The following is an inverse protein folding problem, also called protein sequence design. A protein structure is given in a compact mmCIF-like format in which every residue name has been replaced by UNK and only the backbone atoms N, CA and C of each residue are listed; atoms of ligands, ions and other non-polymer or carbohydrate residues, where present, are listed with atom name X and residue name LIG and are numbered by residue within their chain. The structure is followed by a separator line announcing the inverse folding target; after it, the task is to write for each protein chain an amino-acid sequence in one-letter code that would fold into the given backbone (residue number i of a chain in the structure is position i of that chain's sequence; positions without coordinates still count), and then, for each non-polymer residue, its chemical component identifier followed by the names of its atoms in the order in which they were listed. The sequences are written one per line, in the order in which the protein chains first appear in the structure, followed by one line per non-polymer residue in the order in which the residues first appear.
data_IF_566289203960
#
_entry.id   IF_566289203960
#
_cell.length_a   1.000
_cell.length_b   1.000
_cell.length_c   1.000
_cell.angle_alpha   90.00
_cell.angle_beta   90.00
_cell.angle_gamma   90.00
#
_symmetry.space_group_name_H-M   'P 1'
#
loop_
_entity.id
_entity.type
_entity.pdbx_description
1 polymer ?
#
# COMPACT_ATOMS: atom_id res chain seq x y z
N UNK A 1 8.13 5.51 5.61
CA UNK A 1 9.25 4.92 4.48
C UNK A 1 9.61 6.41 4.16
N UNK A 2 11.02 6.21 3.73
CA UNK A 2 11.79 7.39 2.91
C UNK A 2 11.63 6.87 1.42
N UNK A 3 11.14 7.32 0.23
CA UNK A 3 10.62 6.99 -1.07
C UNK A 3 11.99 7.10 -1.96
N UNK A 4 12.61 7.94 -1.24
CA UNK A 4 14.00 8.08 -1.73
C UNK A 4 15.15 7.24 -1.93
N UNK A 5 14.70 5.98 -1.07
CA UNK A 5 16.02 5.44 -0.44
C UNK A 5 15.54 3.59 0.00
N UNK A 6 14.26 3.62 0.37
CA UNK A 6 13.99 2.58 1.03
C UNK A 6 13.71 2.12 2.34
N UNK A 7 14.31 3.37 2.86
CA UNK A 7 14.42 3.62 4.84
C UNK A 7 13.36 3.58 5.29
N UNK A 8 12.46 2.73 6.44
CA UNK A 8 11.25 2.74 7.17
C UNK A 8 11.77 3.81 8.10
N UNK A 9 11.30 5.04 8.38
CA UNK A 9 11.02 6.29 9.12
C UNK A 9 10.60 5.88 10.74
N UNK A 10 9.48 5.20 10.69
CA UNK A 10 8.71 4.65 11.72
C UNK A 10 7.64 3.52 11.47
N UNK A 11 7.78 2.76 11.94
CA UNK A 11 7.00 1.35 12.05
C UNK A 11 6.50 0.91 13.61
N UNK A 12 4.97 1.03 13.91
CA UNK A 12 4.68 0.49 15.15
C UNK A 12 3.63 -0.39 15.20
N UNK A 13 3.80 -1.33 16.14
CA UNK A 13 2.31 -2.41 16.17
C UNK A 13 2.04 -2.19 17.56
N UNK A 14 0.67 -2.42 17.71
CA UNK A 14 -0.38 -2.42 19.01
C UNK A 14 -0.88 -3.79 19.26
N UNK A 15 -0.75 -4.49 20.13
CA UNK A 15 -0.11 -4.54 21.51
C UNK A 15 1.54 -4.47 21.28
N UNK A 16 2.26 -4.16 21.74
CA UNK A 16 3.72 -4.13 21.77
C UNK A 16 4.69 -4.58 22.91
N UNK A 17 5.51 -5.15 22.84
CA UNK A 17 6.22 -5.96 24.29
C UNK A 17 7.70 -4.71 24.21
N UNK A 18 8.35 -5.16 25.77
CA UNK A 18 9.72 -4.62 25.78
C UNK A 18 10.73 -5.77 25.08
N UNK A 19 11.52 -5.19 24.56
CA UNK A 19 12.34 -6.51 23.95
C UNK A 19 13.40 -6.77 25.26
N UNK A 20 13.53 -6.03 26.46
CA UNK A 20 14.47 -6.56 27.32
C UNK A 20 13.79 -7.70 28.20
N UNK A 21 12.21 -7.72 27.94
CA UNK A 21 11.63 -8.68 28.48
C UNK A 21 10.59 -9.53 28.03
N UNK A 22 10.88 -9.78 26.88
CA UNK A 22 9.96 -9.83 25.92
C UNK A 22 8.49 -11.17 26.02
N UNK A 23 8.72 -11.90 27.25
CA UNK A 23 8.24 -12.91 27.73
C UNK A 23 7.04 -12.15 29.05
N UNK A 24 7.12 -10.46 29.13
CA UNK A 24 6.59 -10.06 30.26
C UNK A 24 5.36 -9.72 29.82
N UNK A 25 4.26 -10.33 30.24
CA UNK A 25 2.58 -9.95 30.34
C UNK A 25 1.86 -9.46 31.04
N UNK A 26 2.55 -9.03 31.75
CA UNK A 26 1.91 -8.32 33.17
C UNK A 26 1.47 -6.55 32.60
N UNK A 27 2.01 -6.32 31.81
CA UNK A 27 1.57 -4.72 30.94
C UNK A 27 -0.03 -5.04 30.41
N UNK A 28 -0.26 -6.47 30.36
CA UNK A 28 -1.94 -6.25 29.71
C UNK A 28 -2.45 -6.84 30.40
N UNK A 29 -2.29 -7.94 31.49
CA UNK A 29 -2.98 -8.92 32.18
C UNK A 29 -2.49 -9.02 33.46
N UNK A 30 -3.52 -8.92 34.23
CA UNK A 30 -3.07 -9.34 36.09
C UNK A 30 -2.48 -10.34 35.98
N UNK A 31 -1.75 -10.46 37.63
CA UNK A 31 -1.32 -11.88 38.16
C UNK A 31 -2.34 -12.54 38.30
N UNK A 32 -3.91 -12.67 38.50
CA UNK A 32 -4.66 -13.61 38.56
C UNK A 32 -5.17 -14.20 37.08
N UNK A 33 -5.40 -13.13 35.92
CA UNK A 33 -5.45 -14.05 34.90
C UNK A 33 -4.22 -15.08 34.27
N UNK A 34 -2.93 -14.08 34.23
CA UNK A 34 -2.26 -15.04 34.13
C UNK A 34 -1.59 -16.60 34.87
N UNK A 35 -1.71 -16.53 36.32
CA UNK A 35 -2.29 -17.84 37.12
C UNK A 35 -3.56 -19.00 36.77
N UNK A 36 -4.82 -18.01 35.48
CA UNK A 36 -5.61 -19.46 35.20
C UNK A 36 -4.82 -19.83 33.90
N UNK A 37 -4.32 -18.80 33.09
CA UNK A 37 -3.77 -18.99 31.88
C UNK A 37 -3.16 -20.55 31.65
N UNK A 38 -3.38 -21.12 30.95
CA UNK A 38 -2.16 -22.53 29.94
C UNK A 38 -1.07 -22.12 29.87
N UNK A 39 -0.63 -22.84 29.89
CA UNK A 39 1.05 -22.36 29.36
C UNK A 39 0.99 -22.70 27.70
N UNK A 40 0.15 -22.86 27.23
CA UNK A 40 -0.30 -22.54 25.80
C UNK A 40 -0.69 -21.31 25.50
N UNK A 41 -2.31 -21.26 25.96
CA UNK A 41 -2.49 -19.24 26.29
C UNK A 41 -1.73 -18.65 26.12
N UNK A 42 -0.61 -19.18 27.19
CA UNK A 42 0.51 -17.73 27.29
C UNK A 42 1.62 -17.86 26.03
N UNK A 43 1.57 -19.15 25.66
CA UNK A 43 2.40 -18.75 23.99
C UNK A 43 1.45 -18.24 23.51
N UNK A 44 0.51 -18.38 23.17
CA UNK A 44 -0.08 -18.17 22.32
C UNK A 44 -0.22 -16.19 22.00
N UNK A 45 -0.29 -16.01 23.05
CA UNK A 45 -0.61 -14.38 23.80
C UNK A 45 0.90 -13.67 23.07
N UNK A 46 2.10 -14.43 23.89
CA UNK A 46 3.01 -14.09 23.49
C UNK A 46 3.29 -14.09 21.71
N UNK A 47 3.21 -15.49 21.20
CA UNK A 47 3.16 -15.25 19.33
C UNK A 47 2.40 -14.04 19.08
N UNK A 48 1.61 -13.98 19.06
CA UNK A 48 0.14 -12.37 19.21
C UNK A 48 0.97 -11.27 19.38
N UNK A 49 1.67 -11.30 20.29
CA UNK A 49 2.38 -9.69 20.99
C UNK A 49 3.70 -9.62 20.29
N UNK A 50 4.57 -10.76 19.81
CA UNK A 50 5.67 -10.29 19.10
C UNK A 50 5.38 -10.61 17.67
N UNK A 51 4.56 -10.88 16.90
CA UNK A 51 3.78 -10.53 15.38
C UNK A 51 4.12 -9.11 15.40
N UNK A 52 5.12 -8.62 14.21
CA UNK A 52 4.96 -7.85 13.51
C UNK A 52 3.55 -7.20 12.67
N UNK A 53 2.75 -6.73 12.90
CA UNK A 53 1.27 -6.51 12.38
C UNK A 53 1.69 -6.03 10.53
N UNK A 54 3.26 -4.89 10.74
CA UNK A 54 2.77 -3.57 9.49
C UNK A 54 3.78 -5.32 8.40
N UNK A 55 4.43 -6.00 9.17
CA UNK A 55 5.50 -7.13 8.49
C UNK A 55 4.44 -8.44 7.57
N UNK A 56 4.16 -8.90 8.92
CA UNK A 56 3.53 -10.29 8.85
C UNK A 56 1.89 -10.39 8.26
N UNK A 57 1.03 -9.47 8.57
CA UNK A 57 -0.41 -9.19 8.22
C UNK A 57 -0.67 -8.71 6.70
N UNK A 58 -1.69 -9.53 6.88
CA UNK A 58 -1.91 -9.16 5.21
C UNK A 58 -3.87 -8.16 5.52
N UNK A 59 -3.75 -7.75 4.15
CA UNK A 59 -5.26 -6.77 4.07
C UNK A 59 -5.45 -6.29 2.73
N UNK A 60 -6.95 -5.97 2.38
CA UNK A 60 -7.75 -6.05 1.37
C UNK A 60 -6.54 -4.32 1.22
N UNK A 61 -6.18 -3.92 0.37
CA UNK A 61 -5.80 -1.96 0.40
C UNK A 61 -6.84 -1.63 0.17
N UNK A 62 -7.80 -1.53 -0.27
CA UNK A 62 -8.97 -0.43 -0.45
C UNK A 62 -8.33 0.45 -1.97
N UNK A 63 -8.76 1.48 -1.30
CA UNK A 63 -9.31 2.10 -2.30
C UNK A 63 -7.87 3.49 -2.24
N UNK A 64 -6.78 2.78 -0.95
CA UNK A 64 -5.49 3.26 -1.90
C UNK A 64 -4.86 2.68 -2.99
N UNK A 65 -5.20 1.18 -3.27
CA UNK A 65 -4.79 0.61 -4.29
C UNK A 65 -5.41 1.90 -6.01
N UNK A 66 -6.32 2.37 -5.95
CA UNK A 66 -6.75 3.37 -6.92
C UNK A 66 -6.00 3.62 -7.92
N UNK A 67 -4.24 4.34 -7.04
CA UNK A 67 -3.62 5.17 -8.11
C UNK A 67 -2.68 3.85 -8.91
N UNK A 68 -2.15 2.71 -8.49
CA UNK A 68 -2.01 1.87 -9.17
C UNK A 68 -2.60 1.47 -10.23
N UNK A 69 -4.01 1.52 -10.16
CA UNK A 69 -4.42 0.85 -11.22
C UNK A 69 -4.48 1.94 -12.38
N UNK A 70 -4.42 2.98 -11.85
CA UNK A 70 -5.01 4.13 -13.07
C UNK A 70 -3.45 4.39 -13.79
N UNK A 71 -2.07 4.34 -12.96
CA UNK A 71 -1.00 3.81 -13.70
C UNK A 71 -0.60 2.57 -14.22
N UNK A 72 -1.10 1.67 -14.03
CA UNK A 72 -1.13 0.86 -14.82
C UNK A 72 -1.76 1.07 -16.06
N UNK A 73 -2.90 1.58 -16.37
CA UNK A 73 -3.92 2.28 -17.28
C UNK A 73 -2.97 2.92 -17.93
N UNK A 74 -2.14 3.78 -17.52
CA UNK A 74 -1.62 4.99 -18.51
C UNK A 74 0.12 4.09 -19.30
N UNK A 75 0.46 3.35 -18.17
CA UNK A 75 1.46 2.89 -18.53
C UNK A 75 1.41 1.86 -19.90
N UNK A 76 0.29 1.26 -19.93
CA UNK A 76 -0.40 0.66 -21.17
C UNK A 76 -0.91 1.14 -22.03
N UNK A 77 -1.05 2.46 -22.37
CA UNK A 77 -1.73 3.34 -23.14
C UNK A 77 -2.75 3.39 -23.40
N UNK A 78 -3.90 2.52 -22.81
CA UNK A 78 -5.56 2.80 -22.60
C UNK A 78 -6.01 3.78 -21.82
N UNK A 79 -5.14 4.30 -21.35
CA UNK A 79 -5.38 5.74 -20.63
C UNK A 79 -4.36 6.75 -20.98
N UNK A 80 -5.07 8.18 -20.97
CA UNK A 80 -3.82 9.13 -21.83
C UNK A 80 -4.41 10.13 -21.27
N UNK A 81 -5.04 10.63 -20.10
CA UNK A 81 -5.00 11.32 -18.94
C UNK A 81 -6.29 12.17 -18.96
N UNK A 82 -7.16 11.83 -20.50
CA UNK A 82 -7.87 13.02 -20.62
C UNK A 82 -9.70 12.09 -20.82
N UNK A 83 -9.31 10.79 -20.67
CA UNK A 83 -10.36 9.81 -20.11
C UNK A 83 -11.62 10.52 -19.07
N UNK A 84 -12.99 10.51 -19.86
CA UNK A 84 -14.18 10.75 -18.64
C UNK A 84 -14.94 9.94 -18.65
N UNK A 85 -15.43 9.57 -17.83
CA UNK A 85 -16.65 8.56 -17.12
C UNK A 85 -17.61 8.86 -16.59
N UNK A 86 -18.91 8.05 -16.54
CA UNK A 86 -20.14 8.31 -16.12
C UNK A 86 -19.97 7.30 -14.90
N UNK A 87 -20.17 7.78 -13.75
CA UNK A 87 -20.88 7.05 -12.43
C UNK A 87 -22.23 6.82 -12.18
N UNK A 88 -23.12 6.13 -12.64
CA UNK A 88 -24.71 5.76 -12.03
C UNK A 88 -24.64 5.37 -10.50
N UNK A 89 -23.30 4.96 -9.98
CA UNK A 89 -23.52 4.47 -8.65
C UNK A 89 -23.59 2.95 -8.10
N UNK A 90 -23.63 2.25 -9.62
CA UNK A 90 -23.63 0.79 -9.53
C UNK A 90 -23.13 0.73 -10.87
N UNK A 91 -22.13 -0.89 -11.04
CA UNK A 91 -22.03 -1.21 -12.59
C UNK A 91 -22.16 -3.14 -12.29
N UNK A 92 -22.90 -3.22 -13.35
CA UNK A 92 -23.27 -4.74 -13.71
C UNK A 92 -21.82 -5.67 -14.30
N UNK A 93 -21.76 -6.46 -13.58
CA UNK A 93 -20.31 -6.94 -13.89
C UNK A 93 -20.69 -8.84 -13.66
N UNK A 94 -20.59 -9.38 -15.13
CA UNK A 94 -21.18 -11.01 -14.76
C UNK A 94 -22.87 -10.94 -14.16
N UNK A 95 -23.07 -11.81 -13.29
CA UNK A 95 -23.94 -12.02 -11.83
C UNK A 95 -24.06 -11.11 -11.16
N UNK A 96 -23.33 -9.97 -10.93
CA UNK A 96 -23.28 -8.84 -10.16
C UNK A 96 -23.47 -7.78 -9.78
N UNK A 97 -24.25 -7.27 -9.10
CA UNK A 97 -24.38 -5.42 -8.87
C UNK A 97 -23.12 -4.89 -8.13
N UNK A 98 -22.16 -4.38 -8.35
CA UNK A 98 -21.16 -3.95 -7.66
C UNK A 98 -21.10 -2.66 -7.74
N UNK A 99 -21.10 -2.02 -6.88
CA UNK A 99 -21.74 -0.57 -5.79
C UNK A 99 -20.54 0.52 -6.10
N UNK A 100 -20.80 1.74 -6.11
CA UNK A 100 -19.97 2.58 -5.86
C UNK A 100 -19.95 2.86 -4.46
N UNK A 101 -19.44 3.98 -3.62
CA UNK A 101 -19.35 4.24 -2.15
C UNK A 101 -20.50 5.34 -2.48
N UNK A 102 -20.38 5.93 -3.15
CA UNK A 102 -21.46 7.02 -3.80
C UNK A 102 -22.92 6.32 -4.55
N UNK A 103 -24.06 5.75 -3.57
CA UNK A 103 -24.75 4.57 -4.10
C UNK A 103 -25.94 5.56 -5.48
N UNK A 104 -25.51 7.06 -5.32
CA UNK A 104 -26.62 7.72 -5.84
C UNK A 104 -25.72 7.69 -7.44
N UNK A 105 -24.67 7.81 -7.51
CA UNK A 105 -23.60 7.85 -8.45
C UNK A 105 -22.90 9.54 -8.29
N UNK A 106 -21.47 9.73 -9.10
CA UNK A 106 -20.90 10.78 -9.07
C UNK A 106 -21.62 11.74 -10.31
N UNK A 107 -21.91 10.67 -11.39
CA UNK A 107 -22.01 11.25 -12.52
C UNK A 107 -21.36 11.52 -13.39
N UNK A 108 -21.00 12.41 -14.34
CA UNK A 108 -19.48 13.08 -15.17
C UNK A 108 -18.91 13.51 -14.95
N UNK A 109 -17.59 12.17 -14.78
CA UNK A 109 -16.46 12.75 -13.85
C UNK A 109 -15.24 12.68 -15.63
N UNK A 110 -14.16 13.39 -15.29
CA UNK A 110 -12.83 13.13 -15.68
C UNK A 110 -11.44 11.93 -14.99
N UNK A 111 -11.14 11.28 -15.48
CA UNK A 111 -10.32 10.30 -15.10
C UNK A 111 -9.37 10.85 -13.70
N UNK A 112 -8.95 12.27 -13.44
CA UNK A 112 -8.29 12.97 -12.13
C UNK A 112 -9.62 13.12 -11.22
N UNK A 113 -10.57 13.32 -11.34
CA UNK A 113 -12.19 13.62 -10.68
C UNK A 113 -12.68 12.10 -9.98
N UNK A 114 -12.43 11.22 -10.87
CA UNK A 114 -12.62 9.97 -10.53
C UNK A 114 -11.39 9.01 -9.65
N UNK A 115 -10.26 9.68 -8.93
CA UNK A 115 -9.56 9.20 -8.31
C UNK A 115 -10.25 10.12 -7.09
N UNK A 116 -10.17 11.51 -6.79
CA UNK A 116 -10.10 12.42 -6.13
C UNK A 116 -11.83 12.02 -5.53
N UNK A 117 -13.43 11.93 -5.96
CA UNK A 117 -14.22 10.99 -5.87
C UNK A 117 -13.69 9.35 -4.93
N UNK A 118 -13.26 8.96 -5.24
CA UNK A 118 -12.68 7.37 -5.11
C UNK A 118 -13.54 6.51 -6.00
N UNK A 119 -14.13 7.07 -7.18
CA UNK A 119 -15.26 6.44 -7.49
C UNK A 119 -14.70 4.53 -8.32
N UNK A 120 -15.32 3.86 -7.81
CA UNK A 120 -15.18 2.16 -8.06
C UNK A 120 -15.83 1.88 -9.22
N UNK A 121 -16.89 2.80 -9.85
CA UNK A 121 -17.70 2.47 -11.24
C UNK A 121 -16.52 2.80 -12.05
N UNK A 122 -15.60 3.74 -12.19
CA UNK A 122 -14.83 4.71 -13.02
C UNK A 122 -13.69 3.38 -13.16
N UNK A 123 -12.98 3.07 -11.91
CA UNK A 123 -12.25 1.90 -11.78
C UNK A 123 -12.55 0.52 -12.32
N UNK A 124 -13.40 0.33 -11.96
CA UNK A 124 -13.81 -1.32 -12.75
C UNK A 124 -14.04 -1.25 -14.43
N UNK A 125 -14.19 0.16 -14.93
CA UNK A 125 -14.54 0.97 -16.17
C UNK A 125 -12.43 0.49 -16.36
N UNK A 126 -11.57 1.44 -16.02
CA UNK A 126 -10.27 1.34 -16.18
C UNK A 126 -9.69 -0.65 -16.16
N UNK A 127 -9.72 -1.28 -15.22
CA UNK A 127 -9.45 -2.00 -15.03
C UNK A 127 -9.84 -3.12 -16.11
N UNK A 128 -11.60 -3.33 -16.33
CA UNK A 128 -11.63 -3.84 -17.42
C UNK A 128 -10.54 -3.36 -19.22
N UNK A 129 -10.53 -2.08 -18.77
CA UNK A 129 -9.74 -1.59 -20.41
C UNK A 129 -8.37 -2.08 -20.45
N UNK A 130 -7.82 -2.34 -19.46
CA UNK A 130 -6.82 -2.91 -18.94
C UNK A 130 -6.62 -4.28 -19.14
N UNK A 131 -7.15 -5.25 -18.84
CA UNK A 131 -7.53 -6.66 -19.40
C UNK A 131 -6.70 -7.49 -18.17
N UNK A 132 -7.15 -8.42 -17.60
CA UNK A 132 -6.99 -9.34 -16.79
C UNK A 132 -5.21 -10.06 -16.82
N UNK A 133 -4.35 -9.76 -18.32
CA UNK A 133 -3.27 -9.91 -18.20
C UNK A 133 -2.22 -8.80 -17.81
N UNK A 134 -2.67 -7.76 -18.31
CA UNK A 134 -1.88 -6.16 -17.86
C UNK A 134 -2.08 -6.31 -16.48
N UNK A 135 -3.41 -6.35 -15.80
CA UNK A 135 -3.77 -6.09 -14.63
C UNK A 135 -2.52 -6.59 -13.84
N UNK A 136 -2.75 -8.39 -13.79
CA UNK A 136 -2.08 -8.82 -13.12
C UNK A 136 -0.81 -8.86 -13.32
N UNK A 137 -0.09 -8.12 -14.06
CA UNK A 137 1.31 -8.38 -14.24
C UNK A 137 1.64 -7.05 -13.54
N UNK A 138 0.71 -5.94 -13.86
CA UNK A 138 0.93 -4.73 -13.26
C UNK A 138 1.22 -4.74 -11.64
N UNK A 139 0.43 -5.76 -11.03
CA UNK A 139 0.17 -6.16 -9.60
C UNK A 139 1.47 -6.51 -8.92
N UNK A 140 2.38 -7.86 -9.91
CA UNK A 140 3.54 -7.99 -9.72
C UNK A 140 4.43 -7.43 -10.22
N UNK A 141 4.67 -6.25 -10.79
CA UNK A 141 5.63 -5.19 -11.33
C UNK A 141 5.95 -4.18 -9.99
N UNK A 142 4.38 -3.99 -9.48
CA UNK A 142 4.59 -2.91 -8.33
C UNK A 142 5.03 -3.81 -6.65
N UNK A 143 5.20 -5.35 -6.93
CA UNK A 143 5.81 -6.03 -5.53
C UNK A 143 4.71 -6.58 -4.77
N UNK A 144 3.50 -6.46 -5.53
CA UNK A 144 2.20 -7.31 -4.67
C UNK A 144 2.11 -8.78 -4.86
N UNK A 145 2.71 -9.70 -3.87
CA UNK A 145 2.64 -11.17 -4.38
C UNK A 145 4.14 -11.76 -4.14
N UNK A 146 4.68 -10.62 -3.50
CA UNK A 146 6.09 -11.18 -3.95
C UNK A 146 7.10 -10.33 -2.36
N UNK A 147 7.83 -11.10 -1.35
CA UNK A 147 8.53 -10.50 -0.81
C UNK A 147 9.17 -9.52 -0.33
N UNK A 148 8.99 -8.31 -0.41
CA UNK A 148 9.85 -7.28 -0.80
C UNK A 148 11.20 -6.85 0.24
N UNK A 149 11.85 -8.15 0.57
CA UNK A 149 13.22 -8.04 1.49
C UNK A 149 13.43 -7.23 2.48
N UNK A 150 12.29 -7.00 3.17
CA UNK A 150 12.85 -5.77 4.11
C UNK A 150 13.87 -6.69 5.14
N UNK A 151 14.22 -6.21 5.94
CA UNK A 151 15.61 -6.92 6.74
C UNK A 151 14.75 -6.95 8.25
N UNK A 152 13.47 -7.36 8.06
CA UNK A 152 12.64 -7.68 9.24
C UNK A 152 12.22 -9.61 9.50
N UNK A 153 12.13 -10.58 10.67
CA UNK A 153 11.97 -11.65 10.26
C UNK A 153 9.41 -11.50 10.08
N UNK A 154 9.71 -12.58 9.57
CA UNK A 154 8.02 -12.80 9.35
C UNK A 154 7.55 -12.06 8.23
N UNK A 155 8.46 -11.82 7.44
CA UNK A 155 7.46 -11.02 6.56
C UNK A 155 6.33 -11.96 5.92
N UNK A 156 5.36 -11.82 5.85
CA UNK A 156 3.68 -12.60 4.97
C UNK A 156 3.85 -13.40 3.79
N UNK A 157 3.79 -14.22 3.58
CA UNK A 157 3.14 -14.64 2.21
C UNK A 157 2.19 -14.44 1.51
N UNK A 158 2.19 -13.93 0.14
CA UNK A 158 1.07 -12.99 -0.66
C UNK A 158 0.88 -13.66 -1.66
N UNK A 159 1.41 -14.15 -2.24
CA UNK A 159 1.74 -14.85 -3.30
C UNK A 159 0.38 -15.36 -4.05
N UNK A 160 0.03 -16.34 -2.95
CA UNK A 160 -1.28 -16.92 -2.96
C UNK A 160 -2.87 -16.20 -2.75
N UNK A 161 -2.34 -14.96 -2.35
CA UNK A 161 -3.93 -14.23 -2.00
C UNK A 161 -3.65 -13.21 -3.55
N UNK A 162 -3.08 -13.30 -4.23
CA UNK A 162 -3.13 -12.42 -5.60
C UNK A 162 -3.83 -13.42 -6.78
N UNK A 163 -4.91 -13.15 -7.46
CA UNK A 163 -5.31 -13.50 -8.73
C UNK A 163 -3.96 -13.70 -9.83
N UNK A 164 -4.06 -15.28 -10.83
CA UNK A 164 -3.35 -14.92 -11.79
C UNK A 164 -3.94 -14.55 -13.14
N UNK A 165 -3.93 -14.74 -14.49
CA UNK A 165 -4.91 -14.11 -15.59
C UNK A 165 -5.40 -15.51 -15.84
N UNK A 166 -5.09 -16.74 -15.57
CA UNK A 166 -6.41 -17.91 -15.49
C UNK A 166 -7.10 -17.86 -14.39
N UNK A 167 -7.35 -17.32 -13.49
CA UNK A 167 -7.79 -17.58 -11.89
C UNK A 167 -8.87 -16.24 -11.78
N UNK A 168 -8.43 -14.92 -12.72
CA UNK A 168 -8.82 -13.30 -12.67
C UNK A 168 -10.41 -13.49 -13.74
N UNK A 169 -11.77 -13.87 -13.03
CA UNK A 169 -12.71 -13.35 -13.80
C UNK A 169 -13.20 -12.44 -13.86
N UNK A 170 -14.04 -11.39 -14.73
CA UNK A 170 -14.55 -10.44 -14.53
C UNK A 170 -14.78 -9.84 -13.16
N UNK A 171 -15.31 -10.45 -12.42
CA UNK A 171 -15.94 -9.78 -11.28
C UNK A 171 -14.72 -9.04 -10.32
N UNK A 172 -13.83 -10.50 -10.26
CA UNK A 172 -12.46 -10.24 -9.60
C UNK A 172 -11.87 -8.93 -10.24
N UNK A 173 -11.60 -9.03 -11.70
CA UNK A 173 -10.99 -8.40 -11.85
C UNK A 173 -11.70 -6.27 -11.19
N UNK A 174 -13.05 -6.69 -11.43
CA UNK A 174 -13.19 -5.33 -11.41
C UNK A 174 -12.85 -5.02 -9.54
N UNK A 175 -13.52 -5.97 -8.74
CA UNK A 175 -13.00 -5.42 -7.30
C UNK A 175 -11.55 -5.31 -7.39
N UNK A 176 -10.82 -5.77 -8.10
CA UNK A 176 -9.55 -5.59 -7.76
C UNK A 176 -9.03 -4.19 -8.07
N UNK A 177 -9.52 -3.95 -9.22
CA UNK A 177 -9.28 -2.29 -9.55
C UNK A 177 -9.43 -1.15 -8.66
N UNK A 178 -10.52 -1.34 -7.85
CA UNK A 178 -10.26 -0.67 -6.37
C UNK A 178 -9.91 -1.40 -5.10
N UNK A 179 -9.00 -2.09 -5.04
CA UNK A 179 -7.93 -2.71 -3.81
C UNK A 179 -8.94 -3.79 -2.89
N UNK A 180 -10.40 -4.08 -3.48
CA UNK A 180 -10.78 -5.04 -3.09
C UNK A 180 -10.35 -6.64 -3.82
N UNK A 181 -11.01 -7.74 -2.60
CA UNK A 181 -10.75 -9.27 -3.25
C UNK A 181 -9.54 -9.93 -2.97
N UNK A 182 -8.23 -9.05 -2.81
CA UNK A 182 -6.84 -9.39 -2.94
C UNK A 182 -5.99 -9.09 -1.63
N UNK A 183 -4.75 -9.46 -1.25
CA UNK A 183 -4.50 -9.35 0.33
C UNK A 183 -3.11 -8.61 -0.07
N UNK A 184 -2.23 -7.76 0.45
CA UNK A 184 -1.55 -7.47 0.36
C UNK A 184 -1.04 -6.82 2.37
N UNK A 185 0.44 -6.72 2.79
CA UNK A 185 0.78 -6.51 3.62
C UNK A 185 1.21 -5.05 3.25
N UNK A 186 1.40 -4.38 4.37
CA UNK A 186 1.53 -2.82 4.91
C UNK A 186 2.81 -2.59 4.32
N UNK A 187 4.08 -3.34 4.63
CA UNK A 187 5.30 -3.13 3.97
C UNK A 187 5.62 -3.13 2.47
N UNK A 188 4.53 -4.10 1.79
CA UNK A 188 4.60 -4.12 -0.10
C UNK A 188 3.76 -2.88 -0.23
N UNK A 189 2.82 -2.06 0.35
CA UNK A 189 1.86 -1.27 0.38
C UNK A 189 2.78 -0.05 0.27
N UNK A 190 3.71 0.05 1.13
CA UNK A 190 4.62 1.09 1.36
C UNK A 190 5.72 1.08 0.29
N UNK A 191 6.27 0.50 0.29
CA UNK A 191 7.30 0.10 -0.86
C UNK A 191 6.97 0.37 -2.36
N UNK A 192 5.64 -0.16 -2.55
CA UNK A 192 5.14 -0.15 -3.63
C UNK A 192 4.61 1.40 -3.83
N UNK A 193 3.73 1.79 -3.12
CA UNK A 193 3.53 3.66 -3.25
C UNK A 193 4.75 4.80 -2.99
N UNK A 194 5.73 4.32 -2.73
CA UNK A 194 6.57 4.80 -2.36
C UNK A 194 7.29 4.74 -4.34
N UNK A 195 7.32 3.94 -5.15
CA UNK A 195 7.38 4.14 -6.34
C UNK A 195 6.08 4.70 -6.74
N UNK A 196 5.43 4.98 -6.73
CA UNK A 196 4.44 5.24 -7.72
C UNK A 196 4.93 7.31 -7.55
N UNK A 197 5.66 7.70 -6.30
CA UNK A 197 5.78 9.26 -6.25
C UNK A 197 7.42 9.32 -6.36
N UNK A 198 8.42 8.50 -6.32
CA UNK A 198 9.73 8.71 -6.72
C UNK A 198 10.11 8.76 -8.01
N UNK A 199 9.40 8.66 -9.05
CA UNK A 199 9.45 8.67 -10.43
C UNK A 199 9.60 6.89 -10.82
N UNK A 200 8.73 6.19 -9.99
CA UNK A 200 8.58 4.50 -10.48
C UNK A 200 9.97 3.92 -10.29
N UNK A 201 10.59 3.95 -9.08
CA UNK A 201 11.87 3.40 -8.52
C UNK A 201 11.24 2.66 -7.23
N UNK A 202 11.34 1.53 -7.37
CA UNK A 202 11.10 0.28 -6.18
C UNK A 202 12.05 0.11 -5.69
N UNK A 203 12.55 0.21 -4.10
CA UNK A 203 13.53 0.11 -3.15
C UNK A 203 13.34 -1.04 -2.83
N UNK A 204 14.46 -1.92 -2.09
CA UNK A 204 14.14 -2.74 -1.02
C UNK A 204 13.65 -1.87 0.51
N UNK A 205 12.88 -1.91 0.98
CA UNK A 205 12.54 -1.66 2.47
C UNK A 205 13.58 -2.05 3.85
N UNK A 206 14.23 -1.69 4.44
CA UNK A 206 14.87 -1.06 5.03
C UNK A 206 14.25 -0.62 6.85
N UNK A 207 15.12 -0.76 7.80
CA UNK A 207 15.09 -0.62 9.35
C UNK A 207 16.37 -0.39 9.29
N UNK A 208 17.36 -0.89 9.21
CA UNK A 208 18.78 -1.18 9.52
C UNK A 208 19.50 -0.18 8.15
N UNK A 209 19.85 1.07 9.52
CA UNK A 209 20.89 2.52 8.19
C UNK A 209 22.08 1.62 8.04
N UNK A 210 22.78 0.99 9.75
CA UNK A 210 24.27 0.74 9.93
C UNK A 210 24.35 -0.15 10.75
N UNK A 211 25.23 -0.99 11.21
CA UNK A 211 26.06 -1.42 11.86
C UNK A 211 27.45 -1.23 12.82
N UNK A 212 26.99 -1.04 14.44
CA UNK A 212 28.60 -0.47 14.87
C UNK A 212 28.87 -1.77 15.97
N UNK A 213 30.20 -1.91 16.08
CA UNK A 213 31.19 -2.23 16.70
C UNK A 213 30.94 -1.41 18.82
N UNK A 214 31.43 -1.95 19.14
CA UNK A 214 31.39 -1.46 20.34
C UNK A 214 32.06 -0.60 21.43
N UNK A 215 33.30 0.15 20.13
CA UNK A 215 33.30 1.46 20.19
C UNK A 215 32.78 2.41 19.63
N UNK A 216 31.55 2.43 18.84
CA UNK A 216 31.24 3.27 17.61
C UNK A 216 31.51 3.26 16.54
N UNK A 217 32.46 1.96 15.91
CA UNK A 217 32.76 2.34 15.07
C UNK A 217 32.05 1.64 14.07
N UNK A 218 31.69 2.47 12.23
CA UNK A 218 30.65 1.62 11.52
C UNK A 218 31.15 0.67 11.04
N UNK A 219 30.90 -0.63 11.14
CA UNK A 219 31.65 -2.03 10.50
C UNK A 219 30.99 -2.31 9.44
N UNK A 220 29.71 -1.77 9.31
CA UNK A 220 28.85 -2.20 7.78
C UNK A 220 27.38 -0.66 7.63
N UNK A 221 27.65 -0.25 6.72
CA UNK A 221 26.42 0.88 6.32
C UNK A 221 25.07 -0.42 5.36
N UNK A 222 24.04 -0.40 5.67
CA UNK A 222 22.89 -0.70 4.18
C UNK A 222 23.06 0.74 3.51
N UNK A 223 23.33 0.83 1.64
CA UNK A 223 23.23 1.11 0.85
C UNK A 223 21.85 0.84 0.39
N UNK A 224 20.76 1.46 0.10
CA UNK A 224 19.58 2.13 -0.90
C UNK A 224 19.81 0.87 -1.65
N UNK A 225 19.13 0.05 -2.24
CA UNK A 225 18.65 -0.90 -3.29
C UNK A 225 17.84 -0.73 -3.99
N UNK A 226 18.34 -0.57 -5.42
CA UNK A 226 17.14 -0.53 -6.77
C UNK A 226 16.82 -1.69 -7.39
N UNK A 227 15.45 -2.12 -6.50
CA UNK A 227 15.03 -3.36 -7.53
C UNK A 227 14.99 -3.78 -8.74
N UNK A 228 13.96 -2.57 -8.71
CA UNK A 228 13.24 -2.70 -9.92
C UNK A 228 12.39 -1.36 -10.04
N UNK A 229 12.20 -0.63 -11.51
CA UNK A 229 11.85 0.17 -12.24
C UNK A 229 10.08 -0.32 -12.11
N UNK A 230 8.79 0.67 -11.60
CA UNK A 230 7.71 0.14 -11.82
C UNK A 230 6.78 0.88 -12.86
N UNK A 231 6.95 2.30 -13.06
CA UNK A 231 6.43 3.24 -13.86
C UNK A 231 7.08 4.20 -14.44
N UNK A 232 6.99 4.81 -15.46
CA UNK A 232 7.74 5.71 -16.08
C UNK A 232 7.43 7.15 -15.23
N UNK A 233 8.57 7.84 -15.24
CA UNK A 233 8.59 9.49 -14.16
C UNK A 233 7.29 9.90 -15.19
N UNK A 234 7.04 10.18 -15.89
CA UNK A 234 5.62 10.76 -16.40
C UNK A 234 4.17 10.47 -15.60
N UNK A 235 4.02 9.20 -15.45
CA UNK A 235 2.98 8.34 -14.98
C UNK A 235 3.09 8.96 -13.29
N UNK A 236 4.70 8.68 -13.10
CA UNK A 236 4.45 9.06 -11.59
C UNK A 236 4.24 10.39 -11.26
N UNK A 237 4.78 11.34 -12.05
CA UNK A 237 4.28 13.13 -12.12
C UNK A 237 2.63 13.19 -12.39
N UNK A 238 2.19 12.75 -12.88
CA UNK A 238 0.37 12.72 -13.35
C UNK A 238 0.04 12.10 -11.91
N UNK A 239 0.53 10.88 -11.51
CA UNK A 239 -0.34 10.14 -10.34
C UNK A 239 0.08 11.17 -8.82
N UNK A 240 1.31 11.71 -9.09
CA UNK A 240 1.10 12.93 -7.72
C UNK A 240 0.43 14.25 -8.10
N UNK A 241 0.15 14.81 -9.23
CA UNK A 241 -0.69 15.75 -9.46
C UNK A 241 -2.36 15.16 -9.25
N UNK A 242 -2.56 14.00 -9.12
CA UNK A 242 -4.20 13.95 -8.94
C UNK A 242 -4.45 13.00 -7.58
N UNK A 243 -3.30 12.59 -6.97
CA UNK A 243 -3.24 12.21 -6.08
C UNK A 243 -3.04 13.79 -4.22
N UNK A 244 -2.27 15.41 -5.43
CA UNK A 244 -2.46 16.23 -4.48
C UNK A 244 -4.14 16.57 -4.47
N UNK A 245 -4.96 16.28 -5.63
CA UNK A 245 -6.52 16.53 -5.68
C UNK A 245 -7.42 16.04 -5.37
N UNK A 246 -6.77 14.78 -4.75
CA UNK A 246 -7.56 14.10 -3.48
C UNK A 246 -7.67 14.62 -2.44
N UNK A 247 -6.38 15.64 -2.27
CA UNK A 247 -5.94 15.94 -1.04
C UNK A 247 -6.98 17.17 -0.69
N UNK A 248 -6.84 18.38 -1.42
CA UNK A 248 -7.12 19.37 -2.02
C UNK A 248 -8.56 20.11 -2.21
N UNK A 249 -9.01 18.87 -3.24
CA UNK A 249 -10.56 18.90 -3.36
C UNK A 249 -11.49 17.53 -3.21
N UNK A 250 -10.74 16.18 -2.59
CA UNK A 250 -11.47 14.92 -2.92
C UNK A 250 -12.05 14.54 -1.78
N UNK A 251 -11.81 13.28 -1.54
CA UNK A 251 -12.26 12.43 -0.23
C UNK A 251 -10.88 12.82 0.61
N UNK A 252 -10.14 12.43 0.29
CA UNK A 252 -8.96 13.09 1.08
C UNK A 252 -8.58 14.10 2.03
N UNK A 253 -9.30 15.17 1.85
CA UNK A 253 -9.26 16.65 2.44
C UNK A 253 -9.13 16.57 3.93
N UNK A 254 -9.45 15.90 4.59
CA UNK A 254 -9.05 15.26 6.19
C UNK A 254 -7.79 15.22 7.09
N UNK A 255 -7.10 14.50 5.72
CA UNK A 255 -5.56 14.31 5.60
C UNK A 255 -4.66 15.61 5.48
N UNK A 256 -5.39 16.78 5.12
CA UNK A 256 -4.55 17.95 4.59
C UNK A 256 -4.06 18.42 6.14
N UNK A 257 -2.34 18.25 6.20
CA UNK A 257 -1.72 19.21 7.22
C UNK A 257 -1.22 21.01 6.80
N UNK A 258 -1.12 21.56 7.78
CA UNK A 258 -1.24 22.75 7.33
C UNK A 258 0.50 23.14 7.19
N UNK A 259 1.22 23.71 6.02
CA UNK A 259 2.42 24.00 5.92
C UNK A 259 3.35 21.79 5.01
N UNK A 260 2.90 21.27 4.83
CA UNK A 260 3.01 19.94 4.26
C UNK A 260 1.72 20.27 3.28
N UNK A 261 2.44 19.22 1.83
CA UNK A 261 2.07 19.36 0.63
C UNK A 261 2.18 17.70 0.19
N UNK A 262 1.69 17.14 -0.16
CA UNK A 262 2.24 15.97 -1.15
C UNK A 262 3.15 15.87 -2.19
N UNK A 263 3.18 16.94 -2.63
CA UNK A 263 4.00 17.13 -3.32
C UNK A 263 5.25 17.59 -2.83
N UNK A 264 5.89 17.57 -1.34
CA UNK A 264 6.98 18.01 -0.42
C UNK A 264 7.61 16.58 -0.19
N UNK A 265 6.47 15.86 0.24
CA UNK A 265 6.84 14.35 0.28
C UNK A 265 8.14 13.50 -0.79
N UNK A 266 7.50 14.41 -2.08
CA UNK A 266 8.65 13.70 -3.03
C UNK A 266 10.11 14.25 -3.29
N UNK A 267 10.12 15.37 -2.99
CA UNK A 267 11.33 16.33 -2.73
C UNK A 267 12.31 16.54 -1.53
N UNK A 268 13.12 15.64 -1.59
CA UNK A 268 13.92 16.01 -0.50
C UNK A 268 14.80 17.84 -0.27
N UNK A 269 14.32 18.53 -1.03
CA UNK A 269 15.18 20.00 -1.00
C UNK A 269 14.92 20.87 -0.18
N UNK A 270 13.76 21.04 0.81
CA UNK A 270 13.91 21.43 1.97
C UNK A 270 14.14 21.00 3.51
N UNK A 271 14.64 21.13 4.33
CA UNK A 271 14.89 21.35 5.72
C UNK A 271 13.42 21.65 6.28
N UNK A 272 12.60 20.55 6.63
CA UNK A 272 11.82 21.14 7.97
C UNK A 272 12.58 20.59 9.34
N UNK A 273 13.19 21.94 9.98
CA UNK A 273 12.99 21.85 10.59
C UNK A 273 11.83 21.80 11.76
N UNK A 274 11.45 20.49 12.55
CA UNK A 274 10.50 20.67 13.28
C UNK A 274 11.07 20.64 14.53
#
# INVERSE_FOLDING_TARGET
MNPQNGEILAEASYPNYDLNNPRDLTKYYTEEQLKKMTDQEKLDTLNDLWNNYCVSNTYEPGSTFKPFTISAGLETGVLTGNENYVCGGVMHVGDHDIHCSNRSGHGPETLKQALENSCNVALMQIGASIGTEEFCRYQRLFGFGEYTGIDLPGEGETSGLLYTPATMDPASLATNAFGQNFNVTMTQMAASFSSLINGGNYYEPHVVKQIQDDNGNVTENKDPVLVKKTISKETSDIIKDYMLGVVEEGTGASAAVEGLSLIHISEPTRRVVI
#
